data_IF_884865808734
#
_entry.id   IF_884865808734
#
_cell.length_a   1.000
_cell.length_b   1.000
_cell.length_c   1.000
_cell.angle_alpha   90.00
_cell.angle_beta   90.00
_cell.angle_gamma   90.00
#
_symmetry.space_group_name_H-M   'P 1'
#
loop_
_entity.id
_entity.type
_entity.pdbx_description
1 polymer ?
#
# COMPACT_ATOMS: atom_id res chain seq x y z
N UNK A 1 -2.80 7.83 -1.84
CA UNK A 1 -3.80 6.98 -0.48
C UNK A 1 -5.18 7.34 -1.09
N UNK A 2 -5.70 6.20 -0.79
CA UNK A 2 -7.29 5.93 -1.04
C UNK A 2 -7.72 5.45 0.39
N UNK A 3 -9.05 5.83 0.74
CA UNK A 3 -9.99 5.04 2.10
C UNK A 3 -11.05 4.22 1.66
N UNK A 4 -11.17 3.94 0.21
CA UNK A 4 -12.65 3.13 -0.60
C UNK A 4 -11.87 1.99 -0.03
N UNK A 5 -13.18 0.98 0.01
CA UNK A 5 -13.10 -0.42 0.36
C UNK A 5 -12.62 -0.92 -0.88
N UNK A 6 -11.48 -1.54 -1.35
CA UNK A 6 -11.08 -2.01 -2.48
C UNK A 6 -10.89 -3.90 -2.14
N UNK A 7 -12.26 -4.53 -1.44
CA UNK A 7 -12.22 -5.73 -1.44
C UNK A 7 -11.75 -5.97 -0.17
N UNK A 8 -11.91 -7.66 -0.24
CA UNK A 8 -11.27 -8.22 1.27
C UNK A 8 -9.63 -8.01 1.43
N UNK A 9 -8.90 -8.07 0.46
CA UNK A 9 -7.76 -7.64 1.11
C UNK A 9 -7.47 -6.45 1.22
N UNK A 10 -8.36 -5.43 1.27
CA UNK A 10 -7.87 -3.81 1.54
C UNK A 10 -9.22 -3.34 1.93
N UNK A 11 -9.62 -4.00 3.13
CA UNK A 11 -11.31 -3.45 3.57
C UNK A 11 -11.44 -2.45 3.61
N UNK A 12 -10.58 -1.16 4.44
CA UNK A 12 -10.67 0.13 4.87
C UNK A 12 -9.42 0.54 4.19
N UNK A 13 -9.17 0.66 2.93
CA UNK A 13 -8.61 1.14 1.91
C UNK A 13 -6.57 1.20 1.97
N UNK A 14 -6.58 1.85 1.06
CA UNK A 14 -4.48 1.21 0.74
C UNK A 14 -3.89 2.78 0.71
N UNK A 15 -2.88 2.82 1.16
CA UNK A 15 -1.73 3.71 0.89
C UNK A 15 -0.39 2.79 0.06
N UNK A 16 -0.20 3.17 -0.96
CA UNK A 16 0.48 3.00 -1.79
C UNK A 16 2.40 4.16 -1.86
N UNK A 17 3.00 3.30 -1.83
CA UNK A 17 4.46 3.93 -1.42
C UNK A 17 5.44 3.51 -2.91
N UNK A 18 5.96 4.43 -3.37
CA UNK A 18 6.93 4.17 -4.34
C UNK A 18 8.05 3.78 -3.24
N UNK A 19 8.94 2.52 -4.18
CA UNK A 19 9.99 2.26 -3.51
C UNK A 19 11.37 2.42 -4.58
N UNK A 20 12.31 3.31 -4.27
CA UNK A 20 13.14 3.72 -5.03
C UNK A 20 14.39 2.79 -4.90
N UNK A 21 14.37 1.76 -4.17
CA UNK A 21 15.68 0.68 -4.22
C UNK A 21 14.88 -0.35 -3.18
N UNK A 22 14.19 -1.06 -4.53
CA UNK A 22 13.48 -2.31 -4.26
C UNK A 22 15.18 -3.57 -4.15
N UNK A 23 15.90 -3.34 -3.70
CA UNK A 23 16.73 -4.47 -2.86
C UNK A 23 17.73 -5.20 -4.29
N UNK A 24 16.98 -6.09 -5.16
CA UNK A 24 17.50 -6.93 -6.09
C UNK A 24 16.85 -6.93 -7.57
N UNK A 25 16.02 -5.79 -7.47
CA UNK A 25 15.10 -5.83 -8.14
C UNK A 25 15.16 -3.82 -9.12
N UNK A 26 13.93 -4.35 -10.03
CA UNK A 26 13.98 -2.29 -10.20
C UNK A 26 12.94 -2.01 -9.54
N UNK A 27 12.44 -0.71 -9.54
CA UNK A 27 11.99 0.48 -8.24
C UNK A 27 10.33 -0.20 -8.51
N UNK A 28 9.96 -0.26 -7.75
CA UNK A 28 8.23 -0.86 -7.78
C UNK A 28 7.54 -0.06 -6.53
N UNK A 29 6.39 -0.29 -6.26
CA UNK A 29 5.54 0.26 -4.99
C UNK A 29 5.07 -0.50 -4.43
N UNK A 30 4.46 -0.03 -2.98
CA UNK A 30 4.41 -1.41 -2.00
C UNK A 30 3.31 -0.73 -1.38
N UNK A 31 2.29 -1.88 -1.21
CA UNK A 31 0.79 -1.85 -1.27
C UNK A 31 0.75 -1.58 0.37
N UNK A 32 0.09 -1.28 1.05
CA UNK A 32 -0.07 -1.25 2.38
C UNK A 32 -1.48 -1.04 2.96
N UNK A 33 -1.99 -2.27 3.71
CA UNK A 33 -3.87 -1.72 4.13
C UNK A 33 -3.28 -0.92 5.41
N UNK A 34 -4.51 -0.15 4.35
CA UNK A 34 -4.56 1.89 5.64
C UNK A 34 -4.61 1.31 6.78
N UNK A 35 -5.41 0.24 7.56
CA UNK A 35 -5.87 0.17 9.12
C UNK A 35 -4.44 -0.14 9.68
N UNK A 36 -3.33 -0.71 8.81
CA UNK A 36 -2.32 -0.44 9.37
C UNK A 36 -1.46 0.73 10.28
N UNK A 37 -1.56 1.47 9.64
CA UNK A 37 -1.13 2.97 9.76
C UNK A 37 -1.90 3.74 10.24
N UNK A 38 -3.13 4.28 10.47
CA UNK A 38 -4.12 4.40 10.91
C UNK A 38 -4.19 3.88 12.05
N UNK A 39 -4.32 4.42 13.02
CA UNK A 39 -5.11 4.69 14.67
C UNK A 39 -6.60 5.17 15.21
#
# INVERSE_FOLDING_TARGET
MTTANLGPAFPYGLFVAQDGFNDKGNQNFKLVPLQLIVK
#
